data_IF_183825014476
#
_entry.id   IF_183825014476
#
_cell.length_a   1.000
_cell.length_b   1.000
_cell.length_c   1.000
_cell.angle_alpha   90.00
_cell.angle_beta   90.00
_cell.angle_gamma   90.00
#
_symmetry.space_group_name_H-M   'P 1'
#
loop_
_entity.id
_entity.type
_entity.pdbx_description
1 polymer ?
#
# COMPACT_ATOMS: atom_id res chain seq x y z
N UNK A 1 -18.50 5.61 -10.44
CA UNK A 1 -17.98 6.84 -10.15
C UNK A 1 -17.55 6.75 -8.26
N UNK A 2 -18.58 7.16 -7.88
CA UNK A 2 -18.69 7.47 -6.03
C UNK A 2 -18.53 6.45 -5.50
N UNK A 3 -19.25 5.45 -6.20
CA UNK A 3 -18.50 3.73 -5.40
C UNK A 3 -16.82 3.29 -5.27
N UNK A 4 -16.48 3.57 -6.52
CA UNK A 4 -14.82 3.58 -6.83
C UNK A 4 -13.95 4.48 -6.16
N UNK A 5 -14.42 5.71 -5.53
CA UNK A 5 -13.81 6.77 -4.96
C UNK A 5 -13.72 6.34 -3.55
N UNK A 6 -14.93 6.07 -2.45
CA UNK A 6 -14.93 5.46 -1.44
C UNK A 6 -14.39 4.33 -1.64
N UNK A 7 -14.34 2.99 -2.33
CA UNK A 7 -13.88 1.85 -2.00
C UNK A 7 -12.02 2.35 -1.73
N UNK A 8 -11.42 3.18 -2.77
CA UNK A 8 -9.99 3.81 -3.15
C UNK A 8 -9.70 4.42 -1.81
N UNK A 9 -10.68 5.02 -0.98
CA UNK A 9 -10.73 5.89 0.02
C UNK A 9 -10.97 4.89 1.23
N UNK A 10 -11.43 4.08 1.34
CA UNK A 10 -11.70 3.25 2.80
C UNK A 10 -9.99 2.92 2.92
N UNK A 11 -9.60 2.34 1.68
CA UNK A 11 -7.89 1.73 2.26
C UNK A 11 -7.05 2.74 3.04
N UNK A 12 -7.29 4.19 3.22
CA UNK A 12 -6.78 4.83 4.61
C UNK A 12 -6.94 4.51 5.99
N UNK A 13 -8.18 4.21 5.90
CA UNK A 13 -8.84 3.69 7.64
C UNK A 13 -8.74 2.22 7.58
N UNK A 14 -8.13 1.28 6.66
CA UNK A 14 -7.17 -0.01 7.36
C UNK A 14 -5.84 0.42 7.44
N UNK A 15 -5.62 1.31 7.22
CA UNK A 15 -3.61 1.85 7.40
C UNK A 15 -3.81 1.65 8.70
N UNK A 16 -4.53 2.19 9.73
CA UNK A 16 -3.98 2.47 10.79
C UNK A 16 -4.61 1.07 11.79
N UNK A 17 -5.60 0.15 11.55
CA UNK A 17 -5.47 -1.18 12.21
C UNK A 17 -4.05 -1.62 11.89
N UNK A 18 -4.08 -1.92 10.56
CA UNK A 18 -2.96 -2.68 9.95
C UNK A 18 -1.55 -2.26 10.61
N UNK A 19 -0.89 -1.31 10.67
CA UNK A 19 0.36 -0.77 11.39
C UNK A 19 -0.21 -0.95 12.98
N UNK A 20 -1.28 -0.79 13.45
CA UNK A 20 -1.16 -0.88 15.22
C UNK A 20 -1.07 -2.22 15.18
N UNK A 21 -1.48 -3.32 14.50
CA UNK A 21 -1.31 -4.79 14.78
C UNK A 21 0.44 -5.21 14.81
N UNK A 22 1.19 -4.52 14.03
CA UNK A 22 2.80 -4.87 13.64
C UNK A 22 3.41 -3.67 14.80
N UNK A 23 3.00 -3.05 15.38
CA UNK A 23 3.71 -2.59 16.44
C UNK A 23 3.73 -2.88 18.06
N UNK A 24 4.56 -3.52 17.97
CA UNK A 24 4.60 -4.18 19.14
C UNK A 24 5.05 -3.31 20.82
N UNK A 25 5.58 -1.69 20.77
CA UNK A 25 5.66 -1.17 21.80
C UNK A 25 4.43 -0.20 22.51
N UNK A 26 4.81 0.29 23.52
CA UNK A 26 4.00 1.74 23.94
C UNK A 26 3.90 2.75 22.85
N UNK A 27 2.94 3.02 22.08
CA UNK A 27 2.28 4.51 21.39
C UNK A 27 2.58 5.70 22.23
N UNK A 28 3.08 6.51 21.49
CA UNK A 28 2.81 8.17 22.06
C UNK A 28 1.70 8.62 21.60
N UNK A 29 0.48 8.72 22.03
CA UNK A 29 -0.72 9.47 21.39
C UNK A 29 -0.38 10.76 20.36
N UNK A 30 0.15 11.05 21.21
CA UNK A 30 0.55 12.57 20.77
C UNK A 30 1.33 12.78 19.04
N UNK A 31 2.60 11.94 19.30
CA UNK A 31 2.88 11.57 18.44
C UNK A 31 2.80 10.80 17.30
N UNK A 32 2.26 9.75 18.01
CA UNK A 32 1.20 8.77 16.93
C UNK A 32 0.04 9.78 15.95
N UNK A 33 -0.77 10.70 17.02
CA UNK A 33 -1.58 11.71 16.09
C UNK A 33 -1.02 12.63 14.70
N UNK A 34 0.14 12.67 15.12
CA UNK A 34 0.87 13.64 13.99
C UNK A 34 1.71 12.60 13.13
N UNK A 35 2.17 12.01 13.49
CA UNK A 35 2.52 10.98 11.94
C UNK A 35 1.20 10.05 11.59
N UNK A 36 0.37 9.65 12.05
CA UNK A 36 -0.79 9.57 10.87
C UNK A 36 -1.17 9.99 10.18
N UNK A 37 -1.40 11.45 10.84
CA UNK A 37 -1.99 12.20 9.57
C UNK A 37 -1.71 12.50 8.31
N UNK A 38 0.29 12.39 8.27
CA UNK A 38 0.57 12.04 7.29
C UNK A 38 1.09 10.99 6.81
N UNK A 39 0.15 9.80 6.64
CA UNK A 39 0.05 8.42 6.42
C UNK A 39 -0.04 8.68 4.98
N UNK A 40 0.80 8.60 4.14
CA UNK A 40 0.54 8.39 2.72
C UNK A 40 0.71 7.00 2.14
N UNK A 41 -0.16 5.94 1.60
CA UNK A 41 0.71 4.93 0.39
C UNK A 41 1.97 4.43 0.87
N UNK A 42 3.03 5.36 0.51
CA UNK A 42 4.52 5.41 0.59
C UNK A 42 4.99 5.31 1.51
N UNK A 43 4.69 6.04 2.69
CA UNK A 43 4.97 5.65 4.28
C UNK A 43 4.49 4.78 4.89
N UNK A 44 3.00 4.73 4.73
CA UNK A 44 2.63 2.94 4.61
C UNK A 44 3.27 2.06 4.53
N UNK A 45 3.51 1.81 3.22
CA UNK A 45 3.98 0.91 2.80
C UNK A 45 5.77 0.68 3.27
N UNK A 46 6.18 2.08 2.74
CA UNK A 46 7.80 1.50 3.61
C UNK A 46 7.92 1.35 5.38
N UNK A 47 6.75 1.90 5.99
CA UNK A 47 6.80 1.33 7.29
C UNK A 47 6.20 -0.15 7.59
N UNK A 48 5.54 -0.56 6.89
CA UNK A 48 5.11 -1.77 6.75
C UNK A 48 6.19 -3.28 6.65
N UNK A 49 6.99 -2.42 5.25
CA UNK A 49 8.12 -3.25 5.10
C UNK A 49 9.25 -3.60 6.07
N UNK A 50 9.49 -1.79 7.07
CA UNK A 50 10.01 -2.16 8.20
C UNK A 50 10.14 -2.87 8.74
N UNK A 51 8.96 -2.73 9.09
CA UNK A 51 7.88 -3.23 10.57
C UNK A 51 8.12 -4.93 9.96
N UNK A 52 7.70 -5.18 9.24
CA UNK A 52 7.47 -6.42 8.78
C UNK A 52 9.13 -7.60 9.02
N UNK A 53 10.21 -7.19 8.19
CA UNK A 53 11.46 -7.55 8.11
C UNK A 53 12.43 -7.29 9.72
N UNK A 54 10.93 -6.82 10.97
CA UNK A 54 11.49 -7.01 12.31
C UNK A 54 13.09 -5.61 12.26
N UNK A 55 13.03 -5.32 11.61
CA UNK A 55 14.36 -4.50 11.69
C UNK A 55 13.77 -3.55 13.05
N UNK A 56 15.44 -3.43 14.19
CA UNK A 56 14.78 -2.74 15.72
C UNK A 56 15.45 -1.32 15.60
N UNK A 57 14.99 -0.92 14.45
CA UNK A 57 15.47 0.67 13.95
C UNK A 57 14.14 1.31 13.79
N UNK A 58 12.79 1.08 13.81
CA UNK A 58 11.65 1.16 13.47
C UNK A 58 11.77 2.31 15.09
N UNK A 59 11.27 3.59 14.40
CA UNK A 59 10.83 5.12 15.88
C UNK A 59 9.82 5.33 15.01
N UNK A 60 9.03 6.13 16.28
CA UNK A 60 7.98 7.40 16.31
C UNK A 60 8.61 8.34 15.34
N UNK A 61 10.39 8.74 15.79
CA UNK A 61 10.57 9.70 15.39
C UNK A 61 11.00 9.42 13.79
N UNK A 62 11.25 8.34 13.01
CA UNK A 62 12.08 7.87 12.03
C UNK A 62 10.64 7.62 10.90
N UNK A 63 9.14 7.68 11.57
CA UNK A 63 7.63 7.43 10.52
C UNK A 63 7.49 8.55 10.43
N UNK A 64 7.73 9.83 11.58
CA UNK A 64 7.88 11.40 11.29
C UNK A 64 8.44 12.09 10.23
N UNK A 65 9.75 11.77 10.04
CA UNK A 65 11.22 12.18 9.04
C UNK A 65 10.27 11.81 8.07
N UNK A 66 10.11 10.63 7.55
CA UNK A 66 9.31 9.76 6.17
C UNK A 66 8.16 10.99 6.21
N UNK A 67 7.41 11.11 6.81
CA UNK A 67 5.67 11.87 6.45
C UNK A 67 6.17 12.99 5.74
N UNK A 68 7.22 13.69 6.76
CA UNK A 68 7.51 15.05 6.34
C UNK A 68 8.45 14.84 5.18
N UNK A 69 9.26 14.25 4.66
CA UNK A 69 10.10 14.20 3.81
C UNK A 69 8.95 13.86 2.37
N UNK A 70 7.84 13.00 2.82
CA UNK A 70 6.83 12.53 1.65
C UNK A 70 6.05 14.31 1.68
N UNK A 71 5.34 14.90 2.48
CA UNK A 71 4.91 15.57 1.95
C UNK A 71 5.66 16.94 1.36
N UNK A 72 7.40 17.31 1.98
CA UNK A 72 7.86 17.78 0.96
C UNK A 72 8.13 17.52 -0.31
N UNK A 73 7.76 16.16 -0.65
CA UNK A 73 8.48 15.78 -1.90
C UNK A 73 7.34 16.28 -3.12
N UNK A 74 5.61 16.00 -2.11
CA UNK A 74 4.84 16.59 -2.56
C UNK A 74 4.78 17.86 -3.17
N UNK A 75 4.98 18.57 -1.92
CA UNK A 75 4.85 20.35 -2.05
C UNK A 75 5.56 21.00 -2.99
N UNK A 76 7.35 20.24 -3.37
CA UNK A 76 7.79 20.57 -4.56
C UNK A 76 7.98 19.81 -5.73
N UNK A 77 7.16 19.19 -6.00
CA UNK A 77 6.61 18.62 -7.24
C UNK A 77 5.41 18.71 -7.14
N UNK A 78 4.50 19.55 -6.76
CA UNK A 78 2.95 20.38 -7.11
C UNK A 78 3.63 21.65 -7.45
N UNK A 79 5.14 22.31 -7.18
CA UNK A 79 5.57 23.47 -6.70
C UNK A 79 6.20 23.67 -8.67
N UNK A 80 7.26 22.52 -8.82
CA UNK A 80 7.45 22.59 -10.23
C UNK A 80 7.03 22.40 -11.05
N UNK A 81 5.85 21.17 -10.87
CA UNK A 81 4.59 21.01 -12.01
C UNK A 81 4.16 22.30 -12.30
N UNK A 82 3.24 23.26 -11.20
CA UNK A 82 2.92 24.47 -11.36
C UNK A 82 3.45 25.24 -12.45
N UNK A 83 5.01 25.45 -12.03
CA UNK A 83 6.02 26.20 -12.82
C UNK A 83 6.58 26.42 -14.25
N UNK A 84 6.09 24.23 -14.54
CA UNK A 84 6.28 23.78 -15.84
C UNK A 84 5.72 23.36 -16.27
N UNK A 85 4.13 23.55 -15.76
CA UNK A 85 2.73 23.42 -16.27
C UNK A 85 2.49 23.75 -17.97
N UNK A 86 2.79 24.90 -18.52
CA UNK A 86 2.65 25.30 -19.60
C UNK A 86 3.88 25.06 -20.56
N UNK A 87 4.78 24.23 -19.86
CA UNK A 87 6.01 23.77 -20.92
C UNK A 87 5.59 22.07 -21.75
N UNK A 88 4.61 21.35 -20.79
CA UNK A 88 4.23 20.02 -20.19
C UNK A 88 3.93 20.04 -21.89
N UNK A 89 3.17 21.01 -22.54
CA UNK A 89 2.40 20.51 -23.96
C UNK A 89 3.33 20.82 -25.30
N UNK A 90 4.80 21.15 -25.01
CA UNK A 90 5.35 21.01 -25.71
C UNK A 90 6.42 19.43 -25.34
N UNK A 91 6.37 18.77 -24.22
CA UNK A 91 7.43 18.02 -23.97
C UNK A 91 6.81 16.61 -25.53
N UNK A 92 7.80 16.21 -25.29
CA UNK A 92 7.88 14.95 -26.57
C UNK A 92 6.56 14.21 -25.79
N UNK A 93 5.87 13.30 -27.11
CA UNK A 93 4.83 11.94 -26.58
C UNK A 93 4.93 11.23 -25.90
N UNK A 94 5.94 10.72 -26.06
CA UNK A 94 6.68 9.55 -24.83
C UNK A 94 6.73 10.31 -23.67
N UNK A 95 6.60 11.09 -23.30
CA UNK A 95 6.71 11.78 -21.97
C UNK A 95 5.33 11.94 -21.15
N UNK A 96 4.81 12.14 -22.36
CA UNK A 96 3.50 12.34 -21.90
C UNK A 96 2.79 11.54 -21.84
N UNK A 97 2.96 10.22 -22.46
CA UNK A 97 2.46 9.01 -22.48
C UNK A 97 3.01 8.00 -20.95
N UNK A 98 4.48 8.32 -20.35
CA UNK A 98 4.92 8.36 -19.51
C UNK A 98 4.33 8.71 -18.35
N UNK A 99 3.78 10.27 -18.47
CA UNK A 99 3.46 10.69 -17.11
C UNK A 99 1.60 10.66 -16.77
N UNK A 100 1.10 10.06 -18.16
CA UNK A 100 -0.41 9.11 -17.92
C UNK A 100 -0.53 7.81 -17.11
N UNK A 101 0.82 6.93 -17.24
CA UNK A 101 1.36 5.55 -16.85
C UNK A 101 1.81 5.81 -15.29
N UNK A 102 2.24 7.16 -14.81
CA UNK A 102 3.19 7.14 -13.82
C UNK A 102 2.07 6.89 -12.89
N UNK A 103 1.03 7.54 -12.12
CA UNK A 103 0.13 7.01 -11.35
C UNK A 103 0.13 5.57 -10.97
N UNK A 104 -0.90 4.69 -12.48
CA UNK A 104 -0.73 3.07 -11.93
C UNK A 104 0.66 2.54 -11.76
N UNK A 105 1.62 2.81 -12.08
CA UNK A 105 3.19 2.44 -12.00
C UNK A 105 3.54 2.10 -10.80
N UNK A 106 3.21 3.67 -9.96
CA UNK A 106 3.47 3.65 -9.02
C UNK A 106 2.46 3.00 -7.64
N UNK A 107 1.35 2.85 -7.79
CA UNK A 107 0.58 1.67 -7.38
C UNK A 107 1.28 0.21 -7.07
N UNK A 108 1.49 -0.24 -8.48
CA UNK A 108 2.17 -1.10 -9.01
C UNK A 108 3.44 -1.20 -8.31
N UNK A 109 4.20 -0.55 -8.38
CA UNK A 109 5.47 -0.44 -7.37
C UNK A 109 5.25 -0.97 -5.96
N UNK A 110 4.42 -0.39 -5.33
CA UNK A 110 4.16 -0.32 -3.86
C UNK A 110 3.36 -1.90 -3.54
N UNK A 111 2.68 -2.53 -4.38
CA UNK A 111 2.02 -3.72 -4.60
C UNK A 111 3.29 -5.05 -4.91
N UNK A 112 4.36 -4.54 -5.19
CA UNK A 112 5.59 -5.18 -5.50
C UNK A 112 6.44 -4.82 -3.81
N UNK A 113 6.91 -3.92 -3.68
CA UNK A 113 7.10 -3.89 -2.62
C UNK A 113 6.62 -4.31 -1.32
N UNK A 114 5.44 -4.42 -0.79
CA UNK A 114 4.51 -5.47 0.08
C UNK A 114 4.11 -6.73 -0.42
N UNK A 115 4.82 -7.00 -1.10
CA UNK A 115 4.85 -8.30 -1.88
C UNK A 115 6.05 -9.27 -0.64
N UNK A 116 5.25 -10.36 -0.51
CA UNK A 116 5.86 -11.50 0.26
C UNK A 116 5.76 -12.49 -0.79
N UNK A 117 6.53 -13.53 -0.10
CA UNK A 117 6.47 -14.68 -0.67
C UNK A 117 5.55 -15.74 -0.01
N UNK A 118 4.90 -15.30 1.06
CA UNK A 118 3.70 -16.04 1.71
C UNK A 118 2.24 -15.51 0.99
N UNK A 119 2.31 -14.02 0.82
CA UNK A 119 1.00 -13.89 0.05
C UNK A 119 0.91 -14.20 -1.78
N UNK A 120 1.72 -15.06 -2.11
CA UNK A 120 1.86 -15.27 -3.87
C UNK A 120 0.59 -15.70 -4.06
N UNK A 121 -0.07 -16.43 -3.61
CA UNK A 121 -1.21 -17.62 -4.11
C UNK A 121 -2.64 -16.25 -3.92
N UNK A 122 -2.35 -15.90 -3.03
CA UNK A 122 -3.53 -14.70 -2.66
C UNK A 122 -3.69 -13.59 -3.63
N UNK A 123 -2.70 -13.50 -3.84
CA UNK A 123 -2.02 -12.50 -5.13
C UNK A 123 -2.57 -12.75 -6.19
N UNK A 124 -1.73 -13.78 -6.39
CA UNK A 124 -1.92 -14.75 -7.76
C UNK A 124 -3.46 -14.95 -8.37
N UNK A 125 -4.30 -15.36 -7.37
CA UNK A 125 -5.82 -15.33 -7.54
C UNK A 125 -6.56 -14.30 -7.76
N UNK A 126 -6.33 -13.00 -6.96
CA UNK A 126 -6.86 -11.83 -6.98
C UNK A 126 -6.67 -11.06 -7.91
N UNK A 127 -5.04 -11.49 -9.36
CA UNK A 127 -5.19 -10.62 -10.11
C UNK A 127 -5.99 -11.25 -11.56
N UNK A 128 -5.75 -13.00 -11.36
CA UNK A 128 -6.58 -13.62 -12.30
C UNK A 128 -7.87 -13.54 -11.76
N UNK A 129 -8.66 -13.74 -11.37
CA UNK A 129 -9.61 -12.99 -11.16
C UNK A 129 -10.55 -11.67 -11.42
N UNK A 130 -9.72 -10.49 -11.09
CA UNK A 130 -9.46 -9.17 -11.51
C UNK A 130 -9.67 -9.05 -13.13
N UNK A 131 -8.58 -10.03 -13.28
CA UNK A 131 -8.12 -9.72 -14.94
C UNK A 131 -9.53 -10.30 -16.18
N UNK A 132 -10.25 -11.10 -15.81
CA UNK A 132 -11.18 -11.88 -16.26
C UNK A 132 -12.32 -11.36 -16.23
N UNK A 133 -12.58 -10.95 -14.80
CA UNK A 133 -13.86 -9.97 -14.22
C UNK A 133 -13.82 -8.59 -15.49
N UNK A 134 -12.51 -7.62 -15.19
CA UNK A 134 -12.40 -6.54 -16.40
C UNK A 134 -13.03 -6.66 -17.34
N UNK A 135 -12.64 -8.40 -18.68
CA UNK A 135 -13.39 -8.29 -19.33
C UNK A 135 -14.45 -8.52 -19.83
N UNK A 136 -15.23 -8.81 -18.81
CA UNK A 136 -17.00 -9.34 -18.83
C UNK A 136 -17.91 -8.07 -18.38
N UNK A 137 -17.53 -7.03 -17.89
CA UNK A 137 -17.57 -6.45 -16.82
C UNK A 137 -17.28 -4.90 -16.66
N UNK A 138 -17.69 -3.64 -16.13
CA UNK A 138 -17.37 -2.16 -15.95
C UNK A 138 -16.02 -2.50 -15.07
N UNK A 139 -15.51 -1.42 -15.58
CA UNK A 139 -14.21 -1.57 -14.20
C UNK A 139 -14.61 -1.49 -12.88
N UNK A 140 -15.79 -0.41 -12.28
CA UNK A 140 -16.08 -0.07 -10.98
C UNK A 140 -16.55 -1.94 -10.56
N UNK A 141 -17.00 -2.80 -11.16
CA UNK A 141 -17.04 -3.98 -10.37
C UNK A 141 -16.17 -5.21 -10.40
N UNK A 142 -15.31 -4.71 -11.41
CA UNK A 142 -14.13 -5.83 -11.47
C UNK A 142 -13.04 -5.92 -10.53
N UNK A 143 -13.15 -4.32 -9.72
CA UNK A 143 -12.20 -4.35 -8.66
C UNK A 143 -13.25 -4.64 -7.43
N UNK A 144 -14.59 -4.56 -7.10
CA UNK A 144 -14.82 -5.17 -6.04
C UNK A 144 -14.77 -6.55 -6.28
N UNK A 145 -14.91 -7.31 -7.61
CA UNK A 145 -14.80 -8.56 -7.45
C UNK A 145 -13.30 -9.36 -7.08
N UNK A 146 -12.82 -8.58 -7.89
CA UNK A 146 -10.98 -8.54 -7.26
C UNK A 146 -10.88 -8.50 -5.72
N UNK A 147 -11.17 -7.81 -4.70
CA UNK A 147 -10.64 -7.32 -3.89
C UNK A 147 -11.71 -8.41 -2.74
N UNK A 148 -12.92 -8.83 -2.96
CA UNK A 148 -13.86 -9.93 -2.89
C UNK A 148 -12.88 -11.20 -2.54
N UNK A 149 -12.19 -11.35 -4.19
CA UNK A 149 -11.65 -12.76 -3.87
C UNK A 149 -10.67 -13.10 -3.32
N UNK A 150 -9.85 -11.62 -3.09
CA UNK A 150 -8.91 -11.32 -2.26
C UNK A 150 -8.42 -11.75 -1.25
N UNK A 151 -9.65 -11.31 -0.64
CA UNK A 151 -10.20 -11.38 0.71
C UNK A 151 -10.58 -12.89 1.08
N UNK A 152 -11.67 -13.40 0.58
CA UNK A 152 -11.79 -15.21 0.03
C UNK A 152 -10.92 -16.12 0.49
N UNK A 153 -9.69 -15.73 -0.65
CA UNK A 153 -8.64 -16.52 -1.24
C UNK A 153 -7.50 -16.41 -0.01
N UNK A 154 -7.56 -15.20 1.00
CA UNK A 154 -6.92 -14.98 2.41
C UNK A 154 -7.08 -15.36 3.63
N UNK A 155 -8.56 -15.56 3.62
CA UNK A 155 -9.55 -16.37 4.61
C UNK A 155 -9.25 -17.83 4.50
N UNK A 156 -9.26 -18.55 2.90
CA UNK A 156 -9.46 -19.87 2.73
C UNK A 156 -7.92 -20.23 3.21
N UNK A 157 -6.59 -19.40 2.54
CA UNK A 157 -5.44 -19.59 3.19
C UNK A 157 -5.27 -19.63 4.64
N UNK A 158 -5.85 -19.11 5.57
CA UNK A 158 -5.49 -18.97 6.49
C UNK A 158 -6.42 -20.27 7.58
N UNK A 159 -7.48 -20.09 7.00
CA UNK A 159 -8.68 -21.33 7.59
C UNK A 159 -7.51 -22.70 7.45
N UNK A 160 -7.89 -23.37 5.94
CA UNK A 160 -7.39 -24.12 5.14
C UNK A 160 -5.65 -24.68 5.64
N UNK A 161 -5.07 -23.54 5.57
CA UNK A 161 -3.69 -23.58 5.81
C UNK A 161 -2.90 -23.51 6.68
N UNK A 162 -3.20 -23.53 7.97
CA UNK A 162 -2.70 -23.62 8.91
C UNK A 162 -1.62 -24.71 9.50
N UNK A 163 -0.38 -24.15 9.27
CA UNK A 163 0.67 -24.82 9.10
C UNK A 163 1.31 -24.17 10.42
N UNK A 164 1.47 -25.01 12.07
CA UNK A 164 2.11 -24.48 12.63
C UNK A 164 3.49 -23.84 12.77
N UNK A 165 3.37 -22.31 12.81
CA UNK A 165 4.89 -21.63 12.78
C UNK A 165 5.82 -22.33 14.04
N UNK A 166 7.27 -23.16 13.18
CA UNK A 166 7.53 -23.86 14.22
C UNK A 166 9.11 -23.01 15.24
N UNK A 167 8.74 -22.38 15.17
CA UNK A 167 9.69 -20.72 15.66
C UNK A 167 9.72 -20.53 17.43
N UNK A 168 8.90 -21.37 18.01
CA UNK A 168 8.76 -21.34 19.65
C UNK A 168 8.86 -23.15 19.96
N UNK A 169 9.45 -23.84 19.64
CA UNK A 169 10.17 -25.04 20.18
C UNK A 169 12.03 -25.11 20.24
N UNK A 170 12.43 -23.89 20.68
CA UNK A 170 14.12 -23.90 20.91
C UNK A 170 14.42 -23.24 22.27
N UNK A 171 13.62 -22.41 23.35
CA UNK A 171 13.94 -22.10 24.19
C UNK A 171 13.11 -22.66 25.56
N UNK A 172 12.76 -24.27 25.82
CA UNK A 172 12.43 -24.85 26.65
C UNK A 172 12.48 -26.68 26.61
N UNK A 173 14.55 -26.84 26.89
CA UNK A 173 14.72 -27.79 26.77
C UNK A 173 16.16 -27.88 27.67
#
# INVERSE_FOLDING_TARGET
TALTVIALDIRHLLYGPALQNLIQDKLNLKKTAIWSWGLTDEVFASGMIKLSQRRQEWSESWMLGLSLFSWLAWATGSFLGGMFADQVSHLPQFLQAALDFLLPALFLSFLLAAFEKKHTFVVAVTILVSAIACYFIDLSAAIFIGISSGIFAGLFKHYVLKKPDPEHMGDQA
#
